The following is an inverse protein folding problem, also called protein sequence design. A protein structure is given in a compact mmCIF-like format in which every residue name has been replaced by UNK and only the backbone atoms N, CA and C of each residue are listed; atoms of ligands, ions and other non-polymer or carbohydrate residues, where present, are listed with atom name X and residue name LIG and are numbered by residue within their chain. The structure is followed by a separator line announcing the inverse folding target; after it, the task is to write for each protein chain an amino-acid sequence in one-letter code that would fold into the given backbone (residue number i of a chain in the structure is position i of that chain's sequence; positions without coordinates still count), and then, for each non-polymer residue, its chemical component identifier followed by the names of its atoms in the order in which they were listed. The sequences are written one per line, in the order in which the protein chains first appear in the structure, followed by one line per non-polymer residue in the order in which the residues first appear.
data_IF_824653134973
#
_entry.id   IF_824653134973
#
_cell.length_a   1.000
_cell.length_b   1.000
_cell.length_c   1.000
_cell.angle_alpha   90.00
_cell.angle_beta   90.00
_cell.angle_gamma   90.00
#
_symmetry.space_group_name_H-M   'P 1'
#
loop_
_entity.id
_entity.type
_entity.pdbx_description
1 polymer ?
#
# COMPACT_ATOMS: atom_id res chain seq x y z
N UNK A 1 3.48 -16.70 -12.69
CA UNK A 1 4.63 -17.03 -11.54
C UNK A 1 4.17 -18.07 -10.48
N UNK A 2 4.56 -18.82 -10.52
CA UNK A 2 4.21 -19.96 -9.38
C UNK A 2 4.89 -18.88 -8.16
N UNK A 3 4.01 -19.68 -6.73
CA UNK A 3 4.46 -18.62 -5.70
C UNK A 3 5.87 -19.59 -5.44
N UNK A 4 6.40 -21.02 -5.70
CA UNK A 4 7.51 -21.19 -5.35
C UNK A 4 8.93 -20.87 -5.90
N UNK A 5 8.62 -20.50 -7.26
CA UNK A 5 9.63 -20.22 -8.03
C UNK A 5 10.08 -18.59 -7.39
N UNK A 6 8.94 -17.67 -7.03
CA UNK A 6 9.51 -16.21 -6.22
C UNK A 6 9.81 -16.44 -5.22
N UNK A 7 9.48 -17.65 -4.19
CA UNK A 7 10.62 -18.17 -3.11
C UNK A 7 11.56 -18.28 -2.92
N UNK A 8 11.97 -18.98 -3.79
CA UNK A 8 13.24 -19.37 -4.56
C UNK A 8 14.21 -18.15 -4.93
N UNK A 9 13.90 -17.15 -4.99
CA UNK A 9 14.69 -16.13 -5.17
C UNK A 9 14.78 -14.60 -3.96
N UNK A 10 13.54 -15.20 -3.27
CA UNK A 10 13.70 -14.42 -2.16
C UNK A 10 14.01 -14.92 -0.70
N UNK A 11 15.44 -16.38 -1.25
CA UNK A 11 16.07 -17.03 -0.29
C UNK A 11 16.55 -16.01 0.47
N UNK A 12 17.67 -14.77 -0.26
CA UNK A 12 18.01 -13.88 0.80
C UNK A 12 17.86 -12.51 0.51
N UNK A 13 16.66 -11.80 0.45
CA UNK A 13 15.85 -10.82 0.77
C UNK A 13 15.14 -10.63 2.24
N UNK A 14 15.45 -9.44 2.37
CA UNK A 14 14.53 -9.23 3.80
C UNK A 14 13.61 -8.44 3.61
N UNK A 15 13.40 -7.51 2.33
CA UNK A 15 12.33 -6.50 2.39
C UNK A 15 12.11 -7.07 1.13
N UNK A 16 10.06 -7.05 1.16
CA UNK A 16 9.83 -7.51 -0.37
C UNK A 16 8.71 -6.65 -0.49
N UNK A 17 8.55 -6.04 -1.39
CA UNK A 17 7.48 -4.75 -1.77
C UNK A 17 6.54 -5.67 -3.24
N UNK A 18 5.58 -5.73 -2.59
CA UNK A 18 4.54 -6.32 -3.72
C UNK A 18 3.52 -4.98 -4.32
N UNK A 19 2.87 -5.60 -5.88
CA UNK A 19 2.26 -4.98 -6.08
C UNK A 19 1.05 -6.01 -6.93
N UNK A 20 0.06 -6.12 -6.39
CA UNK A 20 -0.63 -7.30 -7.09
C UNK A 20 -2.39 -7.11 -6.08
N UNK A 21 -3.25 -7.88 -6.48
CA UNK A 21 -4.52 -8.04 -5.99
C UNK A 21 -4.31 -8.51 -4.57
N UNK A 22 -5.79 -8.11 -4.22
CA UNK A 22 -5.90 -8.63 -2.34
C UNK A 22 -5.26 -10.17 -2.41
N UNK A 23 -6.17 -10.90 -3.43
CA UNK A 23 -6.09 -12.49 -3.14
C UNK A 23 -4.68 -13.16 -3.63
N UNK A 24 -4.08 -12.01 -4.53
CA UNK A 24 -2.67 -12.44 -4.50
C UNK A 24 -1.65 -12.44 -3.59
N UNK A 25 -1.83 -11.15 -2.83
CA UNK A 25 -1.19 -10.73 -1.64
C UNK A 25 -1.78 -11.86 -0.80
N UNK A 26 -2.52 -12.00 -0.53
CA UNK A 26 -3.46 -13.20 1.05
C UNK A 26 -2.51 -14.65 0.36
N UNK A 27 -2.23 -14.97 -0.85
CA UNK A 27 -1.71 -16.38 -1.14
C UNK A 27 -0.30 -16.41 -0.83
N UNK A 28 0.72 -15.28 -1.18
CA UNK A 28 1.62 -15.16 -1.08
C UNK A 28 2.05 -14.87 0.78
N UNK A 29 1.27 -14.10 1.05
CA UNK A 29 1.68 -14.24 2.95
C UNK A 29 1.59 -15.58 3.41
N UNK A 30 0.44 -16.25 3.08
CA UNK A 30 0.25 -17.44 3.37
C UNK A 30 1.30 -18.64 3.13
N UNK A 31 1.51 -18.37 1.79
CA UNK A 31 2.65 -19.11 1.03
C UNK A 31 4.51 -18.76 1.98
N UNK A 32 4.52 -17.23 2.96
CA UNK A 32 5.74 -17.07 3.15
C UNK A 32 5.59 -17.17 4.65
N UNK A 33 4.37 -17.16 5.43
CA UNK A 33 4.21 -17.77 6.64
C UNK A 33 4.25 -19.42 6.61
N UNK A 34 4.06 -20.35 6.05
CA UNK A 34 4.27 -21.91 6.10
C UNK A 34 5.75 -21.61 5.82
N UNK A 35 6.15 -20.92 5.15
CA UNK A 35 8.04 -21.08 5.18
C UNK A 35 8.89 -20.32 6.80
N UNK A 36 7.82 -19.78 7.15
CA UNK A 36 8.55 -19.31 8.61
C UNK A 36 9.13 -17.62 7.93
N UNK A 37 8.75 -17.35 7.21
CA UNK A 37 9.17 -15.92 6.37
C UNK A 37 8.66 -14.53 7.50
N UNK A 38 7.64 -14.70 8.30
CA UNK A 38 6.43 -14.00 8.98
C UNK A 38 6.85 -14.23 10.08
N UNK A 39 7.66 -14.41 10.71
CA UNK A 39 8.60 -14.26 12.19
C UNK A 39 9.62 -13.55 12.66
N UNK A 40 9.75 -12.25 11.55
CA UNK A 40 10.34 -11.13 11.57
C UNK A 40 11.74 -11.10 10.83
N UNK A 41 11.87 -12.08 9.74
CA UNK A 41 13.03 -12.51 9.03
C UNK A 41 12.69 -11.83 7.66
N UNK A 42 11.72 -11.50 7.28
CA UNK A 42 11.46 -10.55 5.81
C UNK A 42 10.60 -9.82 6.68
N UNK A 43 10.24 -8.30 6.08
CA UNK A 43 9.56 -7.28 5.66
C UNK A 43 8.74 -7.31 4.55
N UNK A 44 7.18 -7.73 4.75
CA UNK A 44 6.41 -7.20 3.44
C UNK A 44 5.80 -6.29 3.27
N UNK A 45 6.02 -5.51 2.32
CA UNK A 45 4.49 -4.32 2.17
C UNK A 45 3.96 -4.39 0.55
N UNK A 46 2.50 -4.23 0.97
CA UNK A 46 1.89 -4.18 -0.48
C UNK A 46 1.51 -3.02 -0.87
N UNK A 47 1.39 -2.86 -1.75
CA UNK A 47 0.54 -0.77 -2.48
C UNK A 47 -0.56 -1.37 -2.69
N UNK A 48 -1.71 -0.47 -2.02
CA UNK A 48 -2.85 -0.44 -1.88
C UNK A 48 -4.04 0.85 -2.01
N UNK A 49 -3.32 1.55 -3.80
CA UNK A 49 -3.42 2.99 -3.65
C UNK A 49 -5.10 3.22 -4.20
N UNK A 50 -5.88 3.05 -4.77
CA UNK A 50 -6.83 3.43 -5.00
C UNK A 50 -8.33 2.49 -4.03
N UNK A 51 -7.88 1.83 -3.34
CA UNK A 51 -9.09 1.64 -1.88
C UNK A 51 -10.09 1.06 -2.72
N UNK A 52 -9.78 0.18 -4.10
CA UNK A 52 -11.11 -0.71 -4.86
C UNK A 52 -10.83 -1.83 -4.28
N UNK A 53 -12.04 -2.72 -4.11
CA UNK A 53 -11.82 -4.11 -3.80
C UNK A 53 -10.94 -5.26 -4.29
N UNK A 54 -10.24 -4.66 -5.53
CA UNK A 54 -9.11 -5.66 -6.59
C UNK A 54 -8.27 -5.82 -5.63
N UNK A 55 -7.95 -4.45 -4.51
CA UNK A 55 -6.48 -4.16 -4.00
C UNK A 55 -6.79 -4.82 -2.45
N UNK A 56 -8.27 -4.80 -2.39
CA UNK A 56 -8.69 -5.14 -0.30
C UNK A 56 -9.05 -4.19 -0.22
N UNK A 57 -9.20 -4.27 1.00
CA UNK A 57 -8.99 -3.40 2.25
C UNK A 57 -8.25 -3.64 3.20
N UNK A 58 -7.16 -4.11 2.82
CA UNK A 58 -5.97 -4.73 3.57
C UNK A 58 -6.60 -6.05 4.54
N UNK A 59 -7.75 -6.58 4.69
CA UNK A 59 -8.05 -7.15 5.14
C UNK A 59 -7.13 -8.60 4.61
N UNK A 60 -7.05 -9.58 6.06
CA UNK A 60 -6.70 -10.62 5.91
C UNK A 60 -7.86 -11.95 5.80
N UNK A 61 -8.96 -11.39 6.37
CA UNK A 61 -10.40 -12.49 6.48
C UNK A 61 -10.71 -12.75 5.36
N UNK A 62 -10.89 -13.86 4.67
CA UNK A 62 -11.81 -14.48 4.34
C UNK A 62 -12.90 -14.90 4.10
N UNK A 63 -13.31 -15.52 4.95
CA UNK A 63 -14.24 -16.24 5.86
C UNK A 63 -13.49 -18.31 5.55
N UNK A 64 -12.64 -18.14 4.87
CA UNK A 64 -11.95 -19.59 4.94
C UNK A 64 -11.32 -20.51 6.25
N UNK A 65 -10.98 -21.19 5.95
CA UNK A 65 -10.40 -21.95 7.07
C UNK A 65 -8.39 -21.41 7.39
N UNK A 66 -8.27 -20.78 6.59
CA UNK A 66 -6.74 -20.04 6.37
C UNK A 66 -6.86 -18.92 6.91
N UNK A 67 -7.86 -18.69 7.83
CA UNK A 67 -8.45 -17.35 7.78
C UNK A 67 -7.12 -16.45 9.56
N UNK A 68 -7.08 -18.15 10.27
CA UNK A 68 -6.00 -17.59 11.49
C UNK A 68 -4.71 -17.55 11.02
N UNK A 69 -4.59 -17.79 9.81
CA UNK A 69 -2.85 -18.25 9.68
C UNK A 69 -2.38 -17.21 8.62
N UNK A 70 -3.63 -16.55 8.33
CA UNK A 70 -3.71 -15.66 7.47
C UNK A 70 -3.52 -13.63 8.05
N UNK A 71 -4.25 -14.00 9.03
CA UNK A 71 -4.09 -12.87 10.25
C UNK A 71 -2.72 -13.14 10.90
N UNK A 72 -2.08 -13.95 11.26
CA UNK A 72 -0.81 -14.92 11.85
C UNK A 72 0.36 -14.13 10.69
N UNK A 73 0.20 -14.26 9.41
CA UNK A 73 1.29 -13.89 8.22
C UNK A 73 1.04 -12.19 8.22
N UNK A 74 -0.15 -12.04 7.90
CA UNK A 74 -0.78 -10.29 8.11
C UNK A 74 0.32 -9.19 9.05
N UNK A 75 0.48 -10.06 10.37
CA UNK A 75 1.36 -9.37 11.07
C UNK A 75 3.12 -8.91 10.63
N UNK A 76 3.31 -9.65 9.85
CA UNK A 76 4.60 -8.48 8.99
C UNK A 76 4.02 -7.81 7.57
N UNK A 77 2.80 -7.95 7.20
CA UNK A 77 2.84 -7.29 6.28
C UNK A 77 2.58 -5.53 6.54
N UNK A 78 2.66 -4.19 5.91
CA UNK A 78 2.88 -3.12 5.79
C UNK A 78 1.76 -2.91 4.54
N UNK A 79 0.79 -1.89 4.76
CA UNK A 79 0.27 -1.27 3.73
C UNK A 79 0.52 -0.49 3.32
N UNK A 80 1.26 0.41 2.63
CA UNK A 80 1.46 1.35 1.56
C UNK A 80 0.04 2.37 1.29
N UNK A 81 -0.67 2.86 1.08
CA UNK A 81 -1.93 3.41 0.86
C UNK A 81 -1.94 5.33 0.57
N UNK A 82 -2.22 5.72 0.21
CA UNK A 82 -2.92 7.13 0.12
C UNK A 82 -3.42 7.47 1.06
N UNK A 83 -2.51 8.82 1.60
CA UNK A 83 -2.94 10.06 2.85
C UNK A 83 -4.59 10.20 2.64
N UNK A 84 -5.66 9.44 3.30
CA UNK A 84 -6.80 9.74 3.63
C UNK A 84 -6.96 10.54 4.63
N UNK A 85 -7.52 11.84 4.47
CA UNK A 85 -7.85 13.07 5.12
C UNK A 85 -9.26 12.83 5.77
N UNK A 86 -9.75 12.64 7.19
CA UNK A 86 -11.32 12.63 7.49
C UNK A 86 -11.65 13.56 7.80
N UNK A 87 -12.76 14.11 6.66
CA UNK A 87 -13.54 15.50 7.02
C UNK A 87 -14.28 15.52 6.64
N UNK A 88 -15.78 16.12 7.39
CA UNK A 88 -16.95 16.25 7.31
C UNK A 88 -17.92 16.22 5.89
N UNK A 89 -16.82 17.22 4.91
CA UNK A 89 -16.99 17.65 3.49
C UNK A 89 -16.87 16.35 2.96
N UNK A 90 -15.82 15.37 2.95
CA UNK A 90 -15.67 14.55 2.72
C UNK A 90 -16.77 13.28 2.77
N UNK A 91 -17.04 13.22 3.69
CA UNK A 91 -18.61 12.47 4.36
C UNK A 91 -19.69 12.60 3.48
N UNK A 92 -19.79 13.78 3.20
CA UNK A 92 -20.69 14.32 2.61
C UNK A 92 -20.73 14.49 0.98
N UNK A 93 -19.49 14.29 0.23
CA UNK A 93 -19.62 14.29 -0.51
C UNK A 93 -19.22 12.62 -1.47
N UNK A 94 -18.81 12.09 -0.37
CA UNK A 94 -19.12 10.50 -0.74
C UNK A 94 -20.42 10.26 -0.65
N UNK A 95 -21.50 10.43 0.34
CA UNK A 95 -22.84 10.30 -0.09
C UNK A 95 -23.42 10.87 -1.12
N UNK A 96 -23.34 12.13 -1.58
CA UNK A 96 -23.28 12.60 -2.70
C UNK A 96 -23.27 11.46 -4.08
N UNK A 97 -21.88 11.38 -3.99
CA UNK A 97 -21.56 10.82 -4.99
C UNK A 97 -22.43 9.00 -5.51
N UNK A 98 -22.59 8.50 -3.80
CA UNK A 98 -23.45 6.97 -3.66
C UNK A 98 -24.13 7.58 -4.50
N UNK A 99 -25.11 8.48 -3.78
CA UNK A 99 -26.72 9.30 -4.25
C UNK A 99 -27.02 8.97 -5.64
N UNK A 100 -25.83 9.66 -6.68
CA UNK A 100 -26.00 10.31 -7.97
C UNK A 100 -25.61 9.18 -8.85
N UNK A 101 -24.78 8.10 -8.18
CA UNK A 101 -24.51 6.34 -8.87
C UNK A 101 -25.75 5.79 -9.06
N UNK A 102 -26.55 5.83 -7.96
CA UNK A 102 -27.61 5.18 -7.29
C UNK A 102 -28.71 5.88 -8.54
N UNK A 103 -29.09 6.94 -9.00
CA UNK A 103 -29.87 7.20 -9.61
C UNK A 103 -29.69 7.38 -11.31
N UNK A 104 -28.06 6.91 -11.45
CA UNK A 104 -27.91 6.71 -13.18
C UNK A 104 -27.83 5.18 -13.46
N UNK A 105 -28.13 4.07 -12.31
CA UNK A 105 -28.15 2.93 -12.71
C UNK A 105 -26.93 2.23 -12.90
N UNK A 106 -26.00 3.22 -12.12
CA UNK A 106 -24.09 2.56 -12.48
C UNK A 106 -23.68 1.23 -11.25
N UNK A 107 -24.93 0.95 -9.89
CA UNK A 107 -24.64 0.66 -8.99
C UNK A 107 -24.16 -1.08 -9.08
N UNK A 108 -24.65 -1.80 -10.54
CA UNK A 108 -24.21 -2.98 -10.99
C UNK A 108 -22.63 -3.32 -11.19
N UNK A 109 -21.37 -2.64 -10.11
CA UNK A 109 -20.38 -3.19 -9.59
C UNK A 109 -20.58 -3.30 -8.59
N UNK A 110 -19.48 -4.45 -8.22
CA UNK A 110 -18.77 -4.71 -6.67
C UNK A 110 -17.88 -3.79 -6.39
N UNK A 111 -17.39 -2.75 -6.57
CA UNK A 111 -16.24 -1.71 -6.11
C UNK A 111 -17.63 0.07 -6.79
N UNK A 112 -18.50 0.08 -6.94
CA UNK A 112 -18.99 1.02 -7.91
C UNK A 112 -19.76 2.21 -6.37
N UNK A 113 -20.12 1.26 -5.14
CA UNK A 113 -20.32 2.18 -4.38
C UNK A 113 -19.52 2.81 -3.50
N UNK A 114 -18.05 2.64 -3.72
CA UNK A 114 -17.40 3.12 -3.00
C UNK A 114 -16.50 4.57 -3.58
N UNK A 115 -16.50 5.59 -2.68
CA UNK A 115 -15.54 6.89 -3.48
C UNK A 115 -13.80 6.23 -3.50
N UNK A 116 -13.41 6.26 -4.33
CA UNK A 116 -11.72 5.94 -4.84
C UNK A 116 -11.16 7.51 -5.18
N UNK A 117 -9.90 7.01 -5.49
CA UNK A 117 -8.91 8.55 -5.54
C UNK A 117 -9.45 9.06 -6.96
N UNK A 118 -9.62 8.31 -7.86
CA UNK A 118 -10.20 9.19 -8.95
C UNK A 118 -11.23 10.01 -8.67
N UNK A 119 -12.21 9.70 -8.50
CA UNK A 119 -13.29 10.48 -8.39
C UNK A 119 -13.07 12.00 -7.28
N UNK A 120 -12.18 11.89 -6.26
CA UNK A 120 -11.87 12.83 -5.46
C UNK A 120 -11.19 13.98 -6.36
N UNK A 121 -10.30 12.72 -7.13
CA UNK A 121 -9.07 13.52 -8.25
C UNK A 121 -9.63 14.89 -9.15
N UNK A 122 -10.79 14.03 -9.60
CA UNK A 122 -11.59 14.71 -10.67
C UNK A 122 -12.81 15.88 -10.14
N UNK A 123 -13.23 15.97 -9.00
CA UNK A 123 -13.47 16.71 -8.18
C UNK A 123 -12.73 17.69 -7.91
N UNK A 124 -11.60 17.40 -7.30
CA UNK A 124 -9.91 18.54 -7.24
C UNK A 124 -9.47 19.23 -8.77
N UNK A 125 -9.44 18.46 -9.48
CA UNK A 125 -8.90 19.17 -10.77
C UNK A 125 -10.41 20.07 -11.11
N UNK A 126 -11.34 20.15 -10.59
CA UNK A 126 -12.43 21.11 -11.41
C UNK A 126 -12.25 22.15 -10.45
N UNK A 127 -12.14 22.19 -8.91
CA UNK A 127 -11.79 23.12 -8.16
C UNK A 127 -10.62 23.70 -8.79
N UNK A 128 -9.40 23.46 -8.87
CA UNK A 128 -8.09 23.76 -9.63
C UNK A 128 -8.36 24.30 -10.76
N UNK A 129 -8.48 23.79 -11.89
CA UNK A 129 -9.16 24.76 -13.24
C UNK A 129 -10.53 26.03 -12.71
N UNK A 130 -11.28 26.24 -11.75
CA UNK A 130 -12.03 26.98 -11.49
C UNK A 130 -10.91 28.34 -11.16
N UNK A 131 -10.42 27.98 -9.85
CA UNK A 131 -9.01 28.85 -9.27
C UNK A 131 -8.45 29.32 -10.65
N UNK A 132 -7.78 28.82 -11.17
CA UNK A 132 -6.81 28.88 -12.08
C UNK A 132 -7.51 29.86 -12.96
N UNK A 133 -8.35 29.21 -13.71
CA UNK A 133 -9.49 30.79 -14.59
C UNK A 133 -9.90 31.93 -14.46
N UNK A 134 -10.16 31.80 -12.88
CA UNK A 134 -10.67 32.95 -12.30
C UNK A 134 -9.66 33.78 -12.10
N UNK A 135 -7.89 33.47 -11.51
CA UNK A 135 -6.98 34.37 -12.05
C UNK A 135 -6.78 34.65 -13.24
N UNK A 136 -6.74 34.00 -14.38
CA UNK A 136 -6.78 34.39 -15.47
C UNK A 136 -7.54 35.34 -16.46
N UNK A 137 -9.01 35.39 -15.75
CA UNK A 137 -9.83 36.41 -16.22
C UNK A 137 -9.26 37.62 -15.27
N UNK A 138 -8.86 37.75 -14.04
CA UNK A 138 -8.47 38.58 -13.94
C UNK A 138 -7.42 39.37 -14.17
N UNK A 139 -6.53 39.00 -15.14
CA UNK A 139 -5.44 39.41 -15.43
C UNK A 139 -5.60 39.43 -17.06
N UNK A 140 -6.98 39.70 -17.74
CA UNK A 140 -6.91 40.07 -18.76
C UNK A 140 -7.04 38.94 -19.68
N UNK A 141 -6.90 37.35 -19.93
CA UNK A 141 -7.47 36.44 -20.58
C UNK A 141 -8.33 35.71 -20.36
N UNK A 142 -8.74 35.04 -21.38
CA UNK A 142 -10.11 34.28 -21.49
C UNK A 142 -10.31 32.82 -21.57
N UNK A 143 -10.87 32.30 -21.23
CA UNK A 143 -10.84 30.37 -21.27
C UNK A 143 -10.05 29.48 -22.26
N UNK A 144 -9.84 30.52 -23.59
CA UNK A 144 -9.18 29.93 -24.49
C UNK A 144 -7.79 30.07 -24.24
N UNK A 145 -7.36 31.07 -23.05
CA UNK A 145 -6.10 30.95 -22.92
C UNK A 145 -5.29 29.71 -22.21
N UNK A 146 -5.30 28.73 -23.28
CA UNK A 146 -4.59 26.95 -22.25
C UNK A 146 -3.53 27.31 -21.38
N UNK A 147 -2.58 27.98 -22.01
CA UNK A 147 -1.26 27.80 -21.52
C UNK A 147 -1.19 28.77 -20.44
N UNK A 148 -2.10 30.25 -20.32
CA UNK A 148 -2.16 30.68 -19.20
C UNK A 148 -2.55 30.18 -17.67
N UNK A 149 -3.88 29.41 -18.33
CA UNK A 149 -4.53 29.20 -17.25
C UNK A 149 -3.67 27.60 -16.82
N UNK A 150 -3.02 26.94 -17.45
CA UNK A 150 -2.17 25.80 -16.86
C UNK A 150 -1.35 26.21 -15.94
N UNK A 151 -0.80 27.37 -16.56
CA UNK A 151 0.61 27.86 -15.56
C UNK A 151 -0.01 28.15 -14.09
N UNK A 152 -0.85 28.88 -13.98
CA UNK A 152 -2.34 29.48 -13.38
C UNK A 152 -2.69 27.67 -12.44
N UNK A 153 -2.37 26.63 -12.64
CA UNK A 153 -2.35 25.52 -12.32
C UNK A 153 -1.41 24.75 -10.90
N UNK A 154 0.15 25.16 -11.56
CA UNK A 154 1.07 24.33 -11.54
C UNK A 154 1.71 25.60 -10.54
N UNK A 155 2.81 24.87 -9.53
CA UNK A 155 3.28 25.33 -7.95
C UNK A 155 2.39 25.81 -7.38
N UNK A 156 1.32 25.13 -6.63
CA UNK A 156 0.68 25.60 -5.87
C UNK A 156 -0.22 24.80 -4.99
N UNK A 157 -0.90 24.95 -3.68
CA UNK A 157 -1.58 24.50 -2.90
C UNK A 157 -2.51 24.62 -2.60
N UNK A 158 -3.91 24.04 -2.80
CA UNK A 158 -5.18 24.50 -2.39
C UNK A 158 -5.76 23.10 -1.35
N UNK A 159 -7.07 23.25 -1.44
CA UNK A 159 -8.00 22.63 -0.11
C UNK A 159 -8.88 22.04 -0.91
N UNK A 160 -8.40 20.64 -0.84
CA UNK A 160 -9.40 19.57 -1.70
C UNK A 160 -10.53 19.56 -0.68
N UNK A 161 -10.96 18.35 -1.63
CA UNK A 161 -12.38 17.44 -1.27
C UNK A 161 -12.07 16.25 0.67
N UNK A 162 -10.78 15.92 0.02
CA UNK A 162 -9.90 15.04 0.90
C UNK A 162 -9.13 15.47 1.53
N UNK A 163 -8.70 16.67 1.46
CA UNK A 163 -7.62 17.31 2.50
C UNK A 163 -6.94 18.34 1.18
N UNK A 164 -5.64 19.08 1.45
CA UNK A 164 -4.98 19.71 0.74
C UNK A 164 -4.35 18.56 -0.36
N UNK A 165 -4.02 19.70 -1.55
CA UNK A 165 -3.81 19.60 -2.67
C UNK A 165 -2.85 20.39 -3.09
N UNK A 166 -1.34 19.61 -3.23
CA UNK A 166 -0.26 20.14 -3.92
C UNK A 166 0.22 19.98 -5.38
N UNK A 167 0.30 20.99 -6.16
CA UNK A 167 0.48 20.62 -7.36
C UNK A 167 2.13 21.25 -7.58
N UNK A 168 3.24 20.20 -8.06
CA UNK A 168 4.21 20.90 -8.28
C UNK A 168 4.66 21.78 -9.08
N UNK A 169 5.90 22.24 -9.95
CA UNK A 169 6.49 23.17 -10.75
C UNK A 169 6.31 21.90 -12.21
N UNK A 170 6.37 21.09 -12.21
CA UNK A 170 5.87 20.37 -13.40
C UNK A 170 4.58 19.88 -13.89
N UNK A 171 3.56 20.27 -12.97
CA UNK A 171 1.51 20.26 -13.00
C UNK A 171 1.95 18.96 -12.45
N UNK A 172 2.81 17.98 -11.66
CA UNK A 172 2.20 16.91 -11.41
C UNK A 172 1.64 17.09 -9.41
N UNK A 173 0.69 16.19 -9.08
CA UNK A 173 0.74 16.40 -7.81
C UNK A 173 1.57 15.29 -7.06
N UNK A 174 1.60 15.88 -5.66
CA UNK A 174 2.52 15.69 -4.89
C UNK A 174 1.74 14.18 -4.40
N UNK A 175 2.07 13.40 -4.14
CA UNK A 175 1.61 12.31 -3.72
C UNK A 175 2.01 12.42 -2.16
N UNK A 176 0.98 12.16 -1.40
CA UNK A 176 0.69 11.70 0.25
C UNK A 176 0.65 10.89 0.20
N UNK A 177 0.83 9.78 1.52
CA UNK A 177 1.06 8.26 1.47
C UNK A 177 1.10 8.13 2.95
N UNK A 178 -0.04 7.12 3.58
CA UNK A 178 0.22 6.63 4.27
C UNK A 178 0.54 5.44 4.74
N UNK A 179 1.33 4.83 5.92
CA UNK A 179 1.78 3.29 6.01
C UNK A 179 1.18 2.79 7.18
N UNK A 180 -0.18 1.56 6.92
CA UNK A 180 -0.47 1.32 7.69
C UNK A 180 0.14 -0.55 8.15
N UNK A 181 -0.03 -0.47 9.35
CA UNK A 181 0.54 -2.31 9.85
C UNK A 181 -0.43 -2.58 10.91
N UNK A 182 -0.24 -3.44 11.22
CA UNK A 182 -1.12 -4.36 11.52
C UNK A 182 -0.70 -4.22 13.63
N UNK A 183 -1.49 -3.60 14.55
CA UNK A 183 -1.05 -3.07 15.69
C UNK A 183 -1.58 -3.89 16.68
N UNK A 184 -2.54 -4.71 16.65
CA UNK A 184 -3.43 -5.60 17.71
C UNK A 184 -3.27 -7.19 16.79
N UNK A 185 -2.47 -7.66 16.98
CA UNK A 185 -2.47 -9.25 16.32
C UNK A 185 -3.47 -10.08 16.31
N UNK A 186 -3.79 -10.01 17.41
CA UNK A 186 -4.88 -11.09 18.12
C UNK A 186 -6.68 -10.53 17.97
N UNK A 187 -6.17 -9.58 17.65
CA UNK A 187 -7.90 -9.05 17.11
C UNK A 187 -7.72 -8.54 15.39
N UNK A 188 -6.42 -8.55 14.84
CA UNK A 188 -6.10 -8.50 13.45
C UNK A 188 -6.65 -6.97 13.22
N UNK A 189 -6.39 -6.13 13.81
CA UNK A 189 -6.30 -4.98 13.76
C UNK A 189 -5.31 -4.16 12.98
N UNK A 190 -5.65 -2.99 11.85
CA UNK A 190 -4.55 -2.23 11.58
C UNK A 190 -4.48 -0.88 11.55
N UNK A 191 -3.69 -0.05 11.61
CA UNK A 191 -3.27 1.65 12.12
C UNK A 191 -2.60 1.99 11.11
N UNK A 192 -2.55 3.49 10.65
CA UNK A 192 -1.68 4.05 10.66
C UNK A 192 -1.04 4.17 11.48
N UNK A 193 0.70 3.88 10.82
CA UNK A 193 1.90 4.10 11.91
C UNK A 193 2.66 5.38 11.46
N UNK A 194 2.52 5.96 10.19
CA UNK A 194 3.35 6.60 9.54
C UNK A 194 2.62 7.26 8.50
N UNK A 195 2.95 8.72 7.78
CA UNK A 195 2.69 9.15 6.77
C UNK A 195 3.77 10.08 5.92
N UNK A 196 3.77 9.72 4.55
CA UNK A 196 4.84 10.52 4.07
C UNK A 196 4.24 11.62 3.28
N UNK A 197 4.45 12.86 3.75
CA UNK A 197 4.16 14.25 2.89
C UNK A 197 4.70 14.53 2.07
N UNK A 198 4.51 14.46 0.57
CA UNK A 198 4.75 14.92 -0.61
C UNK A 198 5.83 15.83 -1.02
N UNK A 199 4.77 17.25 -0.36
CA UNK A 199 5.33 18.79 -0.87
C UNK A 199 6.42 19.03 -0.18
N UNK A 200 7.04 18.71 1.26
CA UNK A 200 7.78 18.57 2.38
C UNK A 200 8.94 17.08 1.81
N UNK A 201 8.31 16.21 1.37
CA UNK A 201 9.41 15.10 1.64
C UNK A 201 9.44 14.49 2.88
N UNK A 202 8.41 14.85 3.88
CA UNK A 202 8.81 14.70 4.94
C UNK A 202 7.98 12.90 5.45
N UNK A 203 8.90 11.69 5.86
CA UNK A 203 8.29 10.74 6.65
C UNK A 203 8.12 11.23 8.09
N UNK A 204 6.64 10.72 8.43
CA UNK A 204 6.32 11.14 9.83
C UNK A 204 5.60 10.34 10.53
N UNK A 205 6.55 9.69 11.69
CA UNK A 205 5.66 8.47 12.25
C UNK A 205 5.02 8.83 13.15
N UNK A 206 3.93 8.17 13.33
CA UNK A 206 2.35 8.16 14.24
C UNK A 206 2.71 7.56 15.61
N UNK A 207 2.25 8.04 16.43
CA UNK A 207 2.33 6.83 18.08
C UNK A 207 1.98 5.67 17.61
N UNK A 208 1.52 5.11 16.76
CA UNK A 208 0.82 3.53 17.11
C UNK A 208 2.39 2.66 16.10
N UNK A 209 3.54 3.60 15.74
CA UNK A 209 4.79 3.30 15.31
C UNK A 209 5.43 2.31 16.31
N UNK A 210 5.62 0.91 16.13
CA UNK A 210 6.70 0.46 16.61
C UNK A 210 7.54 -0.42 16.24
N UNK A 211 8.91 0.75 16.09
CA UNK A 211 10.16 0.15 15.59
C UNK A 211 10.42 -1.12 16.17
N UNK A 212 9.94 -2.23 16.69
CA UNK A 212 10.25 -3.54 16.84
C UNK A 212 9.91 -4.14 15.92
N UNK A 213 8.74 -4.16 15.15
CA UNK A 213 8.33 -4.36 14.21
C UNK A 213 9.30 -4.32 12.55
N UNK A 214 9.40 -2.90 12.91
CA UNK A 214 10.13 -2.26 11.40
C UNK A 214 11.78 -2.72 11.44
N UNK A 215 12.09 -3.75 12.37
CA UNK A 215 13.98 -4.29 12.16
C UNK A 215 13.61 -5.60 11.98
N UNK A 216 14.30 -6.29 10.85
CA UNK A 216 14.67 -7.70 10.53
C UNK A 216 15.66 -8.31 11.76
N UNK A 217 14.71 -9.30 11.81
CA UNK A 217 15.84 -10.48 13.58
C UNK A 217 16.32 -11.58 12.32
N UNK A 218 17.64 -11.35 12.39
CA UNK A 218 18.58 -12.01 11.47
C UNK A 218 18.35 -13.28 11.55
N UNK A 219 18.50 -13.78 10.49
CA UNK A 219 17.99 -15.62 10.37
C UNK A 219 18.74 -16.57 11.16
N UNK A 220 18.10 -16.68 12.20
CA UNK A 220 19.45 -18.32 12.32
C UNK A 220 19.83 -19.15 11.08
N UNK A 221 20.65 -19.27 11.10
CA UNK A 221 21.32 -20.04 10.19
C UNK A 221 21.18 -21.60 11.15
N UNK A 222 19.99 -22.51 10.51
CA UNK A 222 19.65 -23.69 10.93
C UNK A 222 21.43 -24.38 9.88
N UNK A 223 22.33 -24.71 10.66
CA UNK A 223 23.39 -25.15 10.38
C UNK A 223 22.89 -27.07 10.35
N UNK A 224 22.70 -27.16 9.32
CA UNK A 224 22.40 -28.52 9.09
C UNK A 224 23.54 -29.08 8.64
N UNK A 225 24.41 -29.67 9.98
CA UNK A 225 25.15 -30.31 10.07
C UNK A 225 24.96 -32.19 9.44
N UNK A 226 25.03 -31.80 8.26
CA UNK A 226 24.99 -33.04 7.02
C UNK A 226 25.97 -34.23 7.61
N UNK A 227 25.80 -35.31 8.23
CA UNK A 227 26.28 -36.52 8.86
C UNK A 227 27.67 -36.85 8.18
N UNK A 228 29.00 -36.43 8.61
CA UNK A 228 30.05 -36.98 8.16
C UNK A 228 29.99 -38.58 8.07
N UNK A 229 29.91 -39.28 7.29
CA UNK A 229 30.24 -40.73 6.74
C UNK A 229 31.26 -40.51 6.83
N UNK A 230 32.39 -41.16 7.89
CA UNK A 230 33.41 -41.56 7.99
C UNK A 230 33.74 -42.65 7.12
N UNK A 231 34.57 -42.32 5.58
CA UNK A 231 35.36 -43.53 5.24
C UNK A 231 36.04 -44.17 5.85
N UNK A 232 35.85 -45.05 6.82
CA UNK A 232 37.15 -46.52 7.15
C UNK A 232 37.58 -47.03 5.98
N UNK A 233 38.63 -46.33 5.64
CA UNK A 233 39.65 -47.60 4.72
C UNK A 233 40.25 -48.61 5.59
N UNK A 234 39.82 -49.41 5.82
CA UNK A 234 40.52 -50.86 6.25
C UNK A 234 41.28 -51.39 5.09
N UNK A 235 42.73 -51.39 5.27
CA UNK A 235 43.23 -52.42 4.59
C UNK A 235 44.13 -53.20 4.86
N UNK A 236 43.89 -53.74 5.81
CA UNK A 236 44.78 -54.84 6.08
C UNK A 236 45.14 -55.87 5.04
N UNK A 237 46.56 -56.69 5.19
CA UNK A 237 47.83 -56.91 4.47
C UNK A 237 47.79 -57.89 4.41
N UNK A 238 47.65 -58.89 2.97
CA UNK A 238 48.31 -60.45 3.08
C UNK A 238 49.07 -61.00 1.84
N UNK A 239 50.28 -61.33 2.58
CA UNK A 239 51.07 -62.13 2.33
C UNK A 239 51.36 -62.72 0.76
N UNK A 240 52.21 -62.49 -0.23
CA UNK A 240 52.73 -64.02 -1.46
C UNK A 240 53.93 -62.96 -1.93
#
# INVERSE_FOLDING_TARGET
LRTDEMFQEIHDTEVVIMCAGADRVREIMLAAHKRQLTNGSCMFFNVDLFNASSYGNGSWQRGDEYDDDARKAYSSLNTVTLLKTVKPEYENFSVEMRKSMERVGLYDCSDCGNVNMFLEGFHDAMLLYAIALHEALKNGYNKKNGTEITSHMWNRTFEGIAGQVSIDANGDRNGDFSLMSMTNVEAGSYEVVANYIGVNKTFQLLSAFDSRRFTVKGRQEVNLELPQTSCELGVSALTG
#
